data_IF_716393558414
#
_entry.id   IF_716393558414
#
_cell.length_a   1.000
_cell.length_b   1.000
_cell.length_c   1.000
_cell.angle_alpha   90.00
_cell.angle_beta   90.00
_cell.angle_gamma   90.00
#
_symmetry.space_group_name_H-M   'P 1'
#
loop_
_entity.id
_entity.type
_entity.pdbx_description
1 polymer ?
#
# COMPACT_ATOMS: atom_id res chain seq x y z
N UNK A 1 -24.80 23.22 3.59
CA UNK A 1 -24.64 21.23 3.76
C UNK A 1 -24.82 20.31 2.43
N UNK A 2 -23.69 20.37 1.99
CA UNK A 2 -23.79 19.55 0.76
C UNK A 2 -24.74 18.22 0.37
N UNK A 3 -25.53 18.39 -0.60
CA UNK A 3 -26.56 17.07 -0.65
C UNK A 3 -25.99 15.78 -0.67
N UNK A 4 -24.43 15.31 -0.70
CA UNK A 4 -24.14 14.39 -0.19
C UNK A 4 -23.83 14.04 0.96
N UNK A 5 -23.63 15.11 1.67
CA UNK A 5 -23.77 15.09 3.09
C UNK A 5 -25.24 14.79 4.04
N UNK A 6 -26.25 15.33 3.05
CA UNK A 6 -27.72 15.01 3.63
C UNK A 6 -27.60 13.49 3.66
N UNK A 7 -27.39 12.72 2.50
CA UNK A 7 -27.63 11.65 2.17
C UNK A 7 -26.92 10.65 3.35
N UNK A 8 -25.34 11.30 3.56
CA UNK A 8 -25.07 10.27 4.68
C UNK A 8 -25.32 10.39 6.01
N UNK A 9 -26.13 11.46 6.20
CA UNK A 9 -26.70 12.32 7.69
C UNK A 9 -28.02 11.00 7.99
N UNK A 10 -29.01 11.06 6.54
CA UNK A 10 -30.68 10.15 6.64
C UNK A 10 -29.88 8.93 6.73
N UNK A 11 -28.51 8.10 5.80
CA UNK A 11 -28.56 7.12 6.02
C UNK A 11 -28.04 6.40 7.33
N UNK A 12 -27.33 6.96 7.94
CA UNK A 12 -26.66 6.74 9.73
C UNK A 12 -27.76 7.31 10.49
N UNK A 13 -29.01 8.58 10.36
CA UNK A 13 -30.11 8.74 11.09
C UNK A 13 -30.99 7.05 11.76
N UNK A 14 -30.94 6.90 13.13
CA UNK A 14 -31.86 5.94 13.60
C UNK A 14 -31.24 4.59 13.67
N UNK A 15 -30.03 4.52 12.98
CA UNK A 15 -28.46 3.35 13.02
C UNK A 15 -28.43 3.46 14.82
N UNK A 16 -28.07 2.49 15.28
CA UNK A 16 -27.75 2.08 17.09
C UNK A 16 -26.00 2.08 16.62
N UNK A 17 -25.38 2.98 16.13
CA UNK A 17 -23.88 2.89 15.72
C UNK A 17 -23.63 3.83 16.73
N UNK A 18 -22.68 3.92 16.92
CA UNK A 18 -21.27 4.71 17.71
C UNK A 18 -20.67 5.95 16.66
N UNK A 19 -20.53 6.85 17.29
CA UNK A 19 -19.36 7.55 16.60
C UNK A 19 -18.29 6.98 15.95
N UNK A 20 -17.81 5.79 16.75
CA UNK A 20 -16.79 5.57 16.30
C UNK A 20 -16.88 4.32 15.20
N UNK A 21 -17.99 4.17 15.07
CA UNK A 21 -17.90 3.16 14.08
C UNK A 21 -18.58 3.63 12.92
N UNK A 22 -19.38 4.59 12.82
CA UNK A 22 -19.61 5.39 11.67
C UNK A 22 -18.41 5.96 11.56
N UNK A 23 -17.50 6.73 11.88
CA UNK A 23 -16.15 6.85 11.19
C UNK A 23 -15.05 6.09 10.70
N UNK A 24 -15.38 5.10 10.85
CA UNK A 24 -14.85 3.59 9.96
C UNK A 24 -15.53 3.06 8.80
N UNK A 25 -16.95 3.18 8.79
CA UNK A 25 -17.82 2.80 7.79
C UNK A 25 -17.32 3.94 6.96
N UNK A 26 -17.49 5.24 7.53
CA UNK A 26 -17.22 6.25 6.22
C UNK A 26 -15.98 6.26 6.10
N UNK A 27 -15.15 6.19 6.19
CA UNK A 27 -13.24 5.93 6.06
C UNK A 27 -13.34 4.57 4.57
N UNK A 28 -14.10 3.61 5.26
CA UNK A 28 -14.37 2.47 4.07
C UNK A 28 -14.93 3.20 2.72
N UNK A 29 -16.33 3.63 3.18
CA UNK A 29 -17.07 3.96 2.18
C UNK A 29 -16.16 4.84 1.10
N UNK A 30 -15.70 5.73 1.63
CA UNK A 30 -14.77 6.76 1.02
C UNK A 30 -13.58 5.81 0.37
N UNK A 31 -13.08 4.92 0.41
CA UNK A 31 -12.37 4.25 -0.22
C UNK A 31 -13.06 2.90 -1.69
N UNK A 32 -13.93 3.01 -1.09
CA UNK A 32 -14.93 1.76 -2.14
C UNK A 32 -15.81 2.59 -3.28
N UNK A 33 -16.21 4.01 -2.63
CA UNK A 33 -16.60 4.59 -3.90
C UNK A 33 -15.46 5.10 -4.62
N UNK A 34 -14.15 5.54 -4.57
CA UNK A 34 -13.43 5.82 -5.16
C UNK A 34 -12.94 4.62 -5.92
N UNK A 35 -12.84 3.26 -5.76
CA UNK A 35 -12.39 1.96 -6.28
C UNK A 35 -13.63 2.40 -7.69
N UNK A 36 -14.62 2.60 -7.68
CA UNK A 36 -15.56 2.15 -8.57
C UNK A 36 -15.73 3.47 -9.86
N UNK A 37 -14.97 4.29 -9.65
CA UNK A 37 -14.29 4.83 -10.35
C UNK A 37 -12.88 4.81 -11.60
N UNK A 38 -12.06 4.19 -10.94
CA UNK A 38 -10.71 3.73 -11.18
C UNK A 38 -10.94 2.36 -12.35
N UNK A 39 -9.54 3.10 -13.28
CA UNK A 39 -9.57 2.07 -13.82
C UNK A 39 -8.93 0.39 -13.87
N UNK A 40 -8.44 -0.67 -14.59
CA UNK A 40 -8.16 -1.91 -13.98
C UNK A 40 -6.40 -1.34 -13.62
N UNK A 41 -5.98 -0.24 -13.50
CA UNK A 41 -4.61 -0.17 -12.78
C UNK A 41 -4.83 0.09 -11.51
N UNK A 42 -3.20 -0.64 -10.84
CA UNK A 42 -3.01 -0.55 -9.18
C UNK A 42 -2.90 0.63 -8.91
N UNK A 43 -3.47 1.36 -7.78
CA UNK A 43 -2.95 2.56 -6.62
C UNK A 43 -2.69 2.03 -5.63
N UNK A 44 -1.88 3.43 -4.91
CA UNK A 44 -1.68 3.43 -3.53
C UNK A 44 -2.21 4.87 -2.85
N UNK A 45 -2.42 4.29 -1.55
CA UNK A 45 -2.82 4.96 -0.72
C UNK A 45 -1.56 5.57 0.19
N UNK A 46 -0.79 6.88 0.18
CA UNK A 46 -0.37 7.46 0.58
C UNK A 46 -0.39 7.85 2.36
N UNK A 47 0.66 7.88 3.33
CA UNK A 47 0.15 8.07 4.14
C UNK A 47 -0.95 9.43 4.76
N UNK A 48 -0.65 10.48 3.95
CA UNK A 48 -1.47 11.66 3.81
C UNK A 48 -2.72 11.75 3.42
N UNK A 49 -3.22 10.18 2.90
CA UNK A 49 -4.74 9.82 2.13
C UNK A 49 -4.35 10.42 0.52
N UNK A 50 -3.38 10.59 -0.01
CA UNK A 50 -3.22 10.99 -1.41
C UNK A 50 -3.26 9.62 -1.88
N UNK A 51 -3.94 9.55 -3.00
CA UNK A 51 -3.84 8.36 -4.10
C UNK A 51 -3.43 8.75 -5.05
N UNK A 52 -2.15 7.46 -5.54
CA UNK A 52 -1.40 8.06 -6.96
C UNK A 52 -1.34 6.40 -7.29
N UNK A 53 -0.61 6.64 -8.67
CA UNK A 53 -0.78 5.11 -9.31
C UNK A 53 0.24 4.46 -8.69
N UNK A 54 -0.04 3.56 -8.89
CA UNK A 54 1.71 2.13 -8.47
C UNK A 54 2.22 2.27 -9.25
N UNK A 55 3.66 2.57 -8.86
CA UNK A 55 5.06 2.56 -9.78
C UNK A 55 6.28 1.42 -9.22
N UNK A 56 6.16 -0.07 -9.59
CA UNK A 56 7.30 -0.44 -9.26
C UNK A 56 8.48 -0.14 -9.04
N UNK A 57 8.96 0.49 -10.06
CA UNK A 57 10.10 1.06 -9.94
C UNK A 57 11.05 2.02 -8.79
N UNK A 58 9.46 2.91 -7.93
CA UNK A 58 9.79 3.11 -7.10
C UNK A 58 10.38 2.04 -5.82
N UNK A 59 10.00 0.78 -5.98
CA UNK A 59 9.73 -0.18 -4.77
C UNK A 59 11.58 -0.32 -5.01
N UNK A 60 11.78 -0.61 -6.15
CA UNK A 60 13.14 -1.30 -6.64
C UNK A 60 14.08 -0.51 -6.60
N UNK A 61 14.03 0.91 -6.79
CA UNK A 61 14.60 2.12 -6.07
C UNK A 61 14.48 1.97 -5.04
N UNK A 62 13.70 1.94 -3.81
CA UNK A 62 13.58 1.79 -2.62
C UNK A 62 14.67 0.89 -1.83
N UNK A 63 14.53 -0.54 -2.28
CA UNK A 63 15.63 -1.78 -2.29
C UNK A 63 16.87 -1.85 -2.47
N UNK A 64 17.04 -1.27 -3.48
CA UNK A 64 18.45 -0.60 -4.14
C UNK A 64 19.08 0.70 -3.20
N UNK A 65 18.34 1.12 -2.86
CA UNK A 65 18.85 2.23 -1.84
C UNK A 65 19.08 1.76 -0.62
N UNK A 66 18.09 1.03 0.08
CA UNK A 66 18.68 0.40 1.11
C UNK A 66 19.88 -0.96 1.32
N UNK A 67 20.06 -1.58 -0.37
CA UNK A 67 21.07 -2.67 0.14
C UNK A 67 22.33 -2.00 0.00
N UNK A 68 22.33 -0.69 -0.90
CA UNK A 68 23.81 0.29 -0.87
C UNK A 68 24.10 0.94 0.58
N UNK A 69 23.09 1.18 1.58
CA UNK A 69 22.91 1.85 2.52
C UNK A 69 23.61 0.46 3.63
N UNK A 70 23.29 -0.86 3.22
CA UNK A 70 24.32 -2.03 4.23
C UNK A 70 25.36 -2.57 3.36
N UNK A 71 25.81 -1.49 2.43
CA UNK A 71 26.88 -2.21 1.61
C UNK A 71 27.04 -3.49 1.20
N UNK A 72 25.46 -3.94 0.25
CA UNK A 72 24.90 -5.31 -0.10
C UNK A 72 24.89 -4.70 -1.69
N UNK A 73 25.64 -5.41 -2.42
CA UNK A 73 25.09 -5.61 -3.89
C UNK A 73 24.09 -6.32 -4.22
N UNK A 74 23.37 -5.87 -4.91
CA UNK A 74 21.81 -6.55 -5.57
C UNK A 74 22.38 -6.51 -7.31
N UNK A 75 22.34 -7.12 -8.14
CA UNK A 75 22.59 -7.51 -9.33
C UNK A 75 21.18 -7.13 -9.92
N UNK A 76 21.05 -6.87 -11.06
CA UNK A 76 19.80 -6.59 -12.21
C UNK A 76 19.07 -7.64 -11.95
N UNK A 77 19.35 -8.94 -11.71
CA UNK A 77 18.55 -10.36 -11.68
C UNK A 77 17.73 -10.63 -10.24
N UNK A 78 17.94 -10.62 -9.22
CA UNK A 78 18.01 -10.04 -7.91
C UNK A 78 16.36 -8.87 -8.11
N UNK A 79 16.81 -8.17 -8.30
CA UNK A 79 15.90 -6.83 -8.36
C UNK A 79 14.70 -7.18 -9.52
N UNK A 80 14.92 -8.06 -10.48
CA UNK A 80 13.60 -8.39 -11.53
C UNK A 80 12.99 -9.70 -10.69
N UNK A 81 13.63 -10.41 -10.26
CA UNK A 81 13.11 -11.10 -8.89
C UNK A 81 12.08 -11.09 -8.11
N UNK A 82 12.36 -9.90 -7.07
CA UNK A 82 11.95 -9.07 -6.36
C UNK A 82 10.42 -8.57 -6.96
N UNK A 83 10.93 -7.97 -7.60
CA UNK A 83 9.61 -7.31 -8.73
C UNK A 83 8.59 -8.39 -8.86
N UNK A 84 9.12 -9.36 -9.60
CA UNK A 84 8.38 -10.39 -10.44
C UNK A 84 7.40 -10.35 -9.16
N UNK A 85 7.79 -11.45 -7.76
CA UNK A 85 6.90 -11.95 -6.85
C UNK A 85 6.24 -10.80 -5.96
N UNK A 86 6.91 -9.69 -6.21
CA UNK A 86 5.37 -8.38 -5.68
C UNK A 86 4.20 -8.30 -6.29
N UNK A 87 5.27 -7.97 -7.98
CA UNK A 87 3.55 -7.89 -8.90
C UNK A 87 2.71 -9.07 -8.79
N UNK A 88 3.21 -10.07 -8.47
CA UNK A 88 2.15 -11.63 -8.36
C UNK A 88 1.49 -11.69 -6.69
N UNK A 89 1.98 -10.99 -6.18
CA UNK A 89 1.03 -10.68 -4.11
C UNK A 89 0.09 -9.69 -4.86
N UNK A 90 0.35 -8.64 -5.54
CA UNK A 90 -0.59 -7.57 -5.73
C UNK A 90 -1.63 -8.51 -6.54
N UNK A 91 -1.32 -8.58 -8.00
CA UNK A 91 -2.34 -9.60 -8.64
C UNK A 91 -3.26 -10.64 -7.92
N UNK A 92 -2.64 -11.61 -6.84
CA UNK A 92 -3.68 -12.43 -6.42
C UNK A 92 -4.57 -11.45 -5.52
N UNK A 93 -4.38 -10.23 -4.98
CA UNK A 93 -4.81 -9.54 -3.89
C UNK A 93 -5.79 -8.54 -4.94
N UNK A 94 -6.88 -8.72 -4.30
CA UNK A 94 -8.09 -8.01 -5.12
C UNK A 94 -8.45 -6.48 -5.39
N UNK A 95 -7.89 -6.18 -4.75
CA UNK A 95 -7.65 -4.70 -3.82
C UNK A 95 -7.14 -3.79 -4.96
N UNK A 96 -8.05 -3.09 -5.51
CA UNK A 96 -7.28 -2.05 -6.58
C UNK A 96 -6.51 -0.68 -6.15
N UNK A 97 -6.90 -0.01 -4.30
CA UNK A 97 -5.90 0.80 -3.85
C UNK A 97 -5.26 -0.35 -2.27
N UNK A 98 -4.16 -0.35 -2.88
CA UNK A 98 -3.36 -0.51 -1.75
C UNK A 98 -2.62 0.83 -0.90
N UNK A 99 -2.43 0.65 0.77
CA UNK A 99 -1.98 1.49 1.42
C UNK A 99 -0.61 1.41 0.97
N UNK A 100 0.35 2.69 1.72
CA UNK A 100 1.68 2.10 1.32
C UNK A 100 2.32 1.27 2.26
N UNK A 101 1.60 1.32 3.50
CA UNK A 101 2.07 0.20 4.75
C UNK A 101 2.17 -1.15 4.34
N UNK A 102 1.27 -1.60 3.22
CA UNK A 102 1.02 -3.09 3.18
C UNK A 102 2.16 -3.10 2.19
N UNK A 103 2.32 -2.24 1.25
CA UNK A 103 3.31 -2.70 0.28
C UNK A 103 5.04 -3.36 0.60
N UNK A 104 5.24 -2.25 1.44
CA UNK A 104 6.26 -2.13 2.38
C UNK A 104 6.21 -3.93 3.32
N UNK A 105 5.13 -3.96 3.95
CA UNK A 105 4.69 -5.56 4.18
C UNK A 105 5.15 -6.80 3.48
N UNK A 106 4.48 -6.55 2.30
CA UNK A 106 4.90 -7.40 1.07
C UNK A 106 6.63 -7.51 0.63
N UNK A 107 7.30 -6.24 0.53
CA UNK A 107 8.19 -6.37 0.16
C UNK A 107 9.41 -7.23 0.96
N UNK A 108 8.73 -6.99 2.51
CA UNK A 108 9.62 -7.53 3.76
C UNK A 108 9.80 -8.77 3.82
N UNK A 109 8.18 -9.23 2.92
CA UNK A 109 8.04 -11.03 2.72
C UNK A 109 8.65 -11.46 2.06
N UNK A 110 8.56 -10.83 0.97
CA UNK A 110 9.59 -11.71 -0.07
C UNK A 110 11.25 -11.00 -0.07
N UNK A 111 11.44 -10.12 0.62
CA UNK A 111 12.73 -10.15 1.11
C UNK A 111 13.22 -11.79 2.17
N UNK A 112 12.57 -11.72 3.40
CA UNK A 112 12.52 -12.63 4.26
C UNK A 112 12.24 -13.79 3.68
N UNK A 113 11.87 -14.53 2.79
CA UNK A 113 11.10 -15.94 2.22
C UNK A 113 11.95 -16.20 0.86
N UNK A 114 12.57 -15.13 0.18
CA UNK A 114 13.51 -15.29 -0.53
C UNK A 114 15.02 -15.51 -0.23
N UNK A 115 14.95 -15.05 1.28
CA UNK A 115 16.41 -15.44 2.17
C UNK A 115 17.28 -14.48 1.89
N UNK A 116 16.87 -12.99 1.37
CA UNK A 116 18.03 -11.88 1.38
C UNK A 116 17.70 -11.14 2.79
N UNK A 117 18.45 -11.89 3.95
CA UNK A 117 17.87 -11.29 5.20
C UNK A 117 19.09 -10.03 5.78
N UNK A 118 19.84 -9.81 5.02
CA UNK A 118 20.86 -8.72 5.39
C UNK A 118 20.22 -7.50 4.48
N UNK A 119 19.53 -7.85 3.30
CA UNK A 119 18.82 -6.88 2.79
C UNK A 119 17.33 -6.24 3.17
N UNK A 120 16.76 -7.30 4.11
CA UNK A 120 16.06 -7.01 5.15
C UNK A 120 16.31 -6.27 6.59
N UNK A 121 17.17 -6.58 6.86
CA UNK A 121 17.84 -5.86 7.96
C UNK A 121 18.10 -4.18 7.12
N UNK A 122 18.85 -3.74 6.43
CA UNK A 122 18.89 -2.53 5.90
C UNK A 122 17.65 -1.84 5.55
N UNK A 123 16.84 -2.46 4.76
CA UNK A 123 15.48 -2.03 4.26
C UNK A 123 14.40 -1.21 5.27
N UNK A 124 14.37 -2.93 6.76
CA UNK A 124 13.33 -2.12 7.64
C UNK A 124 14.45 -0.95 8.60
N UNK A 125 15.35 -0.79 8.44
CA UNK A 125 16.30 0.44 8.94
C UNK A 125 16.19 1.66 8.33
N UNK A 126 16.44 1.41 6.69
CA UNK A 126 15.81 2.58 5.74
C UNK A 126 14.89 3.38 5.77
N UNK A 127 13.50 2.30 5.67
CA UNK A 127 12.12 2.39 5.86
C UNK A 127 11.96 3.57 7.12
N UNK A 128 12.48 3.22 8.39
CA UNK A 128 12.43 3.48 9.87
C UNK A 128 12.75 5.00 9.80
N UNK A 129 13.84 5.14 9.11
CA UNK A 129 14.65 6.46 9.07
C UNK A 129 14.09 7.81 8.49
N UNK A 130 12.70 7.86 7.45
CA UNK A 130 11.84 8.06 6.48
C UNK A 130 10.37 8.05 6.99
#
# INVERSE_FOLDING_TARGET
MLDLTKLIVEYYQGKNLSIEEIADQMDRAKVEVIENFLDNKLYVKKRNGKIELFDVEKISRSIKNAARNGNIELNTSDISILKNDLEKIIKKNHHRILPTATIKEYVENILEEDGYKKVLESYTSYIKSK
#
